data_IF_856056042763
#
_entry.id   IF_856056042763
#
_cell.length_a   1.000
_cell.length_b   1.000
_cell.length_c   1.000
_cell.angle_alpha   90.00
_cell.angle_beta   90.00
_cell.angle_gamma   90.00
#
_symmetry.space_group_name_H-M   'P 1'
#
loop_
_entity.id
_entity.type
_entity.pdbx_description
1 polymer ?
#
# COMPACT_ATOMS: atom_id res chain seq x y z
N UNK A 1 13.13 -24.77 11.43
CA UNK A 1 12.27 -24.01 12.35
C UNK A 1 12.08 -23.18 11.64
N UNK A 2 10.61 -23.52 11.77
CA UNK A 2 9.58 -22.42 10.90
C UNK A 2 9.39 -20.78 11.72
N UNK A 3 10.21 -19.76 10.95
CA UNK A 3 9.72 -18.14 11.26
C UNK A 3 8.09 -18.13 10.98
N UNK A 4 7.59 -18.52 12.00
CA UNK A 4 5.55 -18.00 12.12
C UNK A 4 5.94 -16.77 11.92
N UNK A 5 5.90 -15.77 10.51
CA UNK A 5 5.80 -14.43 10.60
C UNK A 5 4.90 -14.65 11.25
N UNK A 6 5.08 -13.29 12.15
CA UNK A 6 4.02 -12.46 13.37
C UNK A 6 3.16 -11.55 12.61
N UNK A 7 1.86 -12.14 12.57
CA UNK A 7 0.89 -11.50 11.58
C UNK A 7 -0.17 -10.35 13.18
N UNK A 8 0.33 -9.11 12.50
CA UNK A 8 0.28 -8.00 13.09
C UNK A 8 -1.48 -7.55 13.17
N UNK A 9 -1.94 -7.59 13.68
CA UNK A 9 -3.33 -7.16 14.25
C UNK A 9 -3.84 -6.22 13.07
N UNK A 10 -3.33 -4.55 12.90
CA UNK A 10 -3.81 -4.33 11.96
C UNK A 10 -2.24 -3.67 11.24
N UNK A 11 -2.43 -3.54 9.91
CA UNK A 11 -1.56 -3.18 8.62
C UNK A 11 -2.23 -1.86 7.55
N UNK A 12 -1.12 -1.28 7.17
CA UNK A 12 -1.55 -0.68 5.85
C UNK A 12 -1.38 -1.39 5.00
N UNK A 13 -2.34 -1.44 3.80
CA UNK A 13 -2.51 -1.85 2.34
C UNK A 13 -1.52 -1.04 1.58
N UNK A 14 -0.37 -1.02 0.68
CA UNK A 14 -0.32 -0.15 -0.15
C UNK A 14 -1.17 -0.32 -0.92
N UNK A 15 -1.44 0.68 -2.48
CA UNK A 15 -2.47 0.62 -3.09
C UNK A 15 -1.91 -0.52 -4.04
N UNK A 16 -1.28 -1.00 -4.58
CA UNK A 16 -0.67 -2.05 -5.37
C UNK A 16 -1.30 -3.26 -4.76
N UNK A 17 -0.96 -3.65 -3.38
CA UNK A 17 -1.44 -4.77 -2.56
C UNK A 17 -3.03 -4.66 -2.60
N UNK A 18 -3.80 -3.67 -2.43
CA UNK A 18 -5.22 -3.22 -2.74
C UNK A 18 -5.96 -3.22 -3.77
N UNK A 19 -5.45 -3.62 -4.48
CA UNK A 19 -5.47 -3.69 -6.19
C UNK A 19 -5.30 -4.69 -6.36
N UNK A 20 -4.26 -5.90 -5.84
CA UNK A 20 -4.12 -7.22 -5.67
C UNK A 20 -4.99 -8.35 -4.82
N UNK A 21 -5.62 -7.79 -4.35
CA UNK A 21 -6.46 -8.56 -3.37
C UNK A 21 -7.21 -9.77 -3.61
N UNK A 22 -7.89 -9.53 -4.72
CA UNK A 22 -8.51 -10.64 -5.20
C UNK A 22 -7.57 -11.84 -5.67
N UNK A 23 -6.30 -11.85 -5.97
CA UNK A 23 -5.28 -12.82 -6.33
C UNK A 23 -4.64 -13.22 -5.03
N UNK A 24 -4.68 -12.36 -3.86
CA UNK A 24 -4.03 -12.86 -2.53
C UNK A 24 -4.85 -14.18 -1.83
N UNK A 25 -4.29 -15.02 -1.92
CA UNK A 25 -5.40 -16.42 -1.79
C UNK A 25 -4.89 -16.71 -0.04
N UNK A 26 -3.69 -16.33 0.83
CA UNK A 26 -2.89 -16.26 2.03
C UNK A 26 -3.52 -15.21 3.08
N UNK A 27 -4.94 -15.78 3.28
CA UNK A 27 -5.18 -14.49 4.29
C UNK A 27 -4.24 -14.30 5.43
N UNK A 28 -3.92 -15.13 5.27
CA UNK A 28 -2.64 -14.82 7.09
C UNK A 28 -1.59 -14.15 6.37
N UNK A 29 -1.26 -13.54 5.00
CA UNK A 29 -0.37 -12.70 4.67
C UNK A 29 -0.30 -11.83 4.63
N UNK A 30 -2.17 -11.17 5.40
CA UNK A 30 -2.71 -9.61 5.53
C UNK A 30 -2.66 -9.56 7.00
N UNK A 31 -3.08 -8.82 7.25
CA UNK A 31 -3.24 -8.14 8.51
C UNK A 31 -4.42 -8.74 8.96
N UNK A 32 -4.80 -8.70 10.17
CA UNK A 32 -5.90 -8.95 11.21
C UNK A 32 -7.34 -8.17 10.67
N UNK A 33 -6.74 -6.58 10.57
CA UNK A 33 -7.56 -5.33 10.29
C UNK A 33 -6.72 -4.63 9.43
N UNK A 34 -7.13 -4.91 7.87
CA UNK A 34 -6.47 -4.14 7.06
C UNK A 34 -6.62 -2.83 6.82
N UNK A 35 -6.34 -1.53 6.49
CA UNK A 35 -6.34 -0.30 6.46
C UNK A 35 -5.62 0.12 4.95
N UNK A 36 -6.46 1.55 4.58
CA UNK A 36 -5.70 2.10 3.64
C UNK A 36 -5.39 3.33 3.96
N UNK A 37 -4.74 4.10 3.25
CA UNK A 37 -4.30 5.42 3.71
C UNK A 37 -5.48 5.91 2.29
N UNK A 38 -5.54 7.78 2.85
CA UNK A 38 -6.52 8.52 2.06
C UNK A 38 -5.94 8.58 0.68
N UNK A 39 -4.41 8.81 0.30
CA UNK A 39 -3.70 8.14 -0.23
C UNK A 39 -3.94 7.25 -1.19
N UNK A 40 -3.97 6.00 -1.10
CA UNK A 40 -4.33 4.98 -1.62
C UNK A 40 -6.01 5.25 -1.87
N UNK A 41 -6.93 6.00 -1.40
CA UNK A 41 -8.07 5.91 -2.10
C UNK A 41 -7.89 7.48 -3.01
N UNK A 42 -7.18 8.08 -3.01
CA UNK A 42 -6.62 9.21 -3.59
C UNK A 42 -6.11 8.25 -5.57
N UNK A 43 -5.35 7.19 -5.22
CA UNK A 43 -5.02 6.70 -6.42
C UNK A 43 -5.40 5.82 -6.96
N UNK A 44 -6.25 5.18 -6.58
CA UNK A 44 -7.72 4.32 -7.07
C UNK A 44 -8.78 4.98 -7.84
N UNK A 45 -8.78 6.43 -6.99
CA UNK A 45 -9.67 7.49 -8.04
C UNK A 45 -9.28 7.79 -8.95
N UNK A 46 -7.93 7.98 -9.41
CA UNK A 46 -7.60 8.53 -10.76
C UNK A 46 -7.58 7.41 -11.95
N UNK A 47 -7.82 6.16 -11.39
CA UNK A 47 -7.42 4.80 -12.37
C UNK A 47 -8.98 4.94 -13.22
N UNK A 48 -10.10 5.15 -13.09
CA UNK A 48 -10.89 4.95 -13.81
C UNK A 48 -11.36 6.67 -14.96
N UNK A 49 -10.74 7.68 -14.36
CA UNK A 49 -10.78 8.54 -15.33
C UNK A 49 -9.54 8.88 -16.22
N UNK A 50 -8.83 8.15 -16.04
CA UNK A 50 -7.61 7.62 -17.22
C UNK A 50 -7.58 6.54 -17.82
N UNK A 51 -8.37 5.63 -17.73
CA UNK A 51 -8.72 4.27 -18.20
C UNK A 51 -8.97 4.62 -19.97
N UNK A 52 -8.66 3.68 -20.85
CA UNK A 52 -8.51 4.23 -22.07
C UNK A 52 -9.81 3.57 -22.75
N UNK A 53 -10.39 2.55 -22.09
CA UNK A 53 -11.82 1.85 -22.60
C UNK A 53 -12.61 1.48 -21.51
N UNK A 54 -13.86 1.27 -21.57
CA UNK A 54 -14.94 1.15 -20.26
C UNK A 54 -14.77 0.01 -20.08
N UNK A 55 -14.18 -0.92 -20.75
CA UNK A 55 -14.01 -2.41 -19.71
C UNK A 55 -13.02 -1.98 -18.64
N UNK A 56 -11.60 -1.55 -18.73
CA UNK A 56 -10.63 -1.12 -18.17
C UNK A 56 -11.10 0.02 -17.16
N UNK A 57 -12.45 1.04 -17.30
CA UNK A 57 -12.95 1.96 -16.92
C UNK A 57 -13.95 1.49 -15.62
N UNK A 58 -15.01 0.33 -15.81
CA UNK A 58 -15.19 -0.58 -15.33
C UNK A 58 -14.84 -0.87 -13.74
N UNK A 59 -14.35 -1.81 -14.77
CA UNK A 59 -12.80 -2.95 -13.80
C UNK A 59 -12.23 -1.96 -12.67
N UNK A 60 -11.66 -0.73 -12.90
CA UNK A 60 -11.10 0.20 -12.31
C UNK A 60 -12.28 0.94 -10.98
N UNK A 61 -13.50 1.22 -11.34
CA UNK A 61 -14.49 1.93 -10.81
C UNK A 61 -15.05 1.00 -9.68
N UNK A 62 -15.14 -0.32 -10.11
CA UNK A 62 -15.79 -1.24 -8.83
C UNK A 62 -14.25 -1.72 -7.90
N UNK A 63 -13.55 -1.14 -8.26
CA UNK A 63 -12.11 -0.94 -6.96
C UNK A 63 -11.87 -0.13 -6.46
N UNK A 64 -12.36 1.26 -6.90
CA UNK A 64 -12.85 2.58 -6.07
C UNK A 64 -14.12 1.96 -4.75
N UNK A 65 -14.94 1.62 -5.75
CA UNK A 65 -16.35 1.47 -4.94
C UNK A 65 -15.98 0.21 -4.01
N UNK A 66 -15.51 -0.70 -4.11
CA UNK A 66 -14.85 -1.55 -2.94
C UNK A 66 -14.32 -1.06 -1.84
N UNK A 67 -13.39 0.08 -2.08
CA UNK A 67 -12.22 0.46 -1.34
C UNK A 67 -13.02 1.47 -0.62
N UNK A 68 -14.10 2.24 -0.93
CA UNK A 68 -15.06 2.79 -0.25
C UNK A 68 -15.67 2.06 0.75
N UNK A 69 -16.43 1.21 0.54
CA UNK A 69 -17.48 0.55 0.63
C UNK A 69 -16.43 -0.62 2.17
N UNK A 70 -15.29 -0.73 2.02
CA UNK A 70 -14.58 -1.58 3.17
C UNK A 70 -13.47 -0.95 4.17
N UNK A 71 -12.84 0.27 3.41
CA UNK A 71 -12.22 0.82 4.69
C UNK A 71 -12.68 2.34 4.71
N UNK A 72 -12.71 2.67 6.39
CA UNK A 72 -12.43 4.31 6.06
C UNK A 72 -10.55 4.47 6.25
N UNK A 73 -10.38 5.44 5.13
CA UNK A 73 -8.73 5.62 4.86
C UNK A 73 -8.35 6.50 6.01
N UNK A 74 -7.41 6.22 6.27
CA UNK A 74 -6.43 6.66 7.47
C UNK A 74 -6.23 7.92 6.83
N UNK A 75 -6.19 9.95 7.09
CA UNK A 75 -6.18 10.76 6.47
C UNK A 75 -4.01 11.04 6.73
N UNK A 76 -3.67 11.81 5.50
CA UNK A 76 -2.65 12.32 5.40
C UNK A 76 -2.30 13.57 6.55
N UNK A 77 -2.64 13.54 8.05
CA UNK A 77 -2.39 14.37 9.05
C UNK A 77 -1.15 15.07 9.15
N UNK A 78 -1.01 16.14 10.33
CA UNK A 78 0.18 17.12 10.47
C UNK A 78 0.87 16.17 11.05
N UNK A 79 0.59 14.61 11.76
CA UNK A 79 1.87 13.83 12.38
C UNK A 79 2.07 13.49 10.63
N UNK A 80 1.32 12.49 10.34
CA UNK A 80 2.09 11.85 8.97
C UNK A 80 3.05 13.06 7.92
N UNK A 81 3.01 14.11 8.13
CA UNK A 81 2.68 15.53 7.45
C UNK A 81 4.54 15.23 8.33
N UNK A 82 4.63 14.90 9.26
CA UNK A 82 5.85 15.62 10.36
C UNK A 82 6.79 14.37 9.95
N UNK A 83 6.47 13.01 10.11
CA UNK A 83 6.61 12.01 9.47
C UNK A 83 7.40 11.39 8.10
N UNK A 84 6.79 12.44 7.46
CA UNK A 84 7.50 12.24 5.57
C UNK A 84 8.66 12.56 5.77
N UNK A 85 9.28 14.07 6.59
CA UNK A 85 9.94 14.35 6.67
C UNK A 85 11.59 13.25 7.33
N UNK A 86 11.46 12.27 8.02
CA UNK A 86 12.18 11.04 7.98
C UNK A 86 11.85 10.53 6.46
N UNK A 87 10.91 9.48 6.37
CA UNK A 87 10.89 9.21 4.99
C UNK A 87 11.21 9.22 3.78
N UNK A 88 11.41 10.68 3.66
CA UNK A 88 11.92 11.41 2.58
C UNK A 88 13.86 11.34 2.89
N UNK A 89 14.11 12.00 3.95
CA UNK A 89 15.48 11.71 4.78
C UNK A 89 16.28 10.52 3.87
N UNK A 90 15.51 8.95 4.67
CA UNK A 90 15.80 7.75 4.35
C UNK A 90 15.97 7.24 2.70
N UNK A 91 14.71 8.16 2.14
CA UNK A 91 14.77 7.91 0.51
C UNK A 91 15.98 8.36 0.08
N UNK A 92 16.07 9.75 0.31
CA UNK A 92 17.60 10.43 -0.20
C UNK A 92 18.42 9.63 0.22
N UNK A 93 18.73 9.14 1.01
CA UNK A 93 20.07 8.67 1.70
C UNK A 93 20.36 7.18 0.95
N UNK A 94 19.04 6.85 0.39
CA UNK A 94 19.08 5.34 -0.34
C UNK A 94 19.42 5.83 -1.85
N UNK A 95 19.82 6.72 -2.04
CA UNK A 95 19.50 7.35 -3.39
C UNK A 95 18.26 7.49 -4.16
N UNK A 96 17.67 7.44 -3.60
CA UNK A 96 15.52 7.02 -3.93
C UNK A 96 15.71 8.37 -4.21
N UNK A 97 14.59 8.78 -5.44
CA UNK A 97 14.47 10.55 -5.54
C UNK A 97 13.01 10.33 -4.77
N UNK A 98 13.07 10.83 -4.08
CA UNK A 98 11.14 10.86 -3.52
C UNK A 98 10.08 11.49 -4.20
N UNK A 99 10.16 12.37 -5.51
CA UNK A 99 9.25 12.69 -6.18
C UNK A 99 8.63 11.49 -7.23
N UNK A 100 9.06 10.51 -7.80
CA UNK A 100 9.35 9.37 -8.45
C UNK A 100 8.06 8.82 -7.85
N UNK A 101 8.26 8.71 -6.11
CA UNK A 101 7.14 7.94 -5.10
C UNK A 101 6.44 8.26 -4.08
N UNK A 102 6.10 9.76 -4.64
CA UNK A 102 5.40 10.95 -3.76
C UNK A 102 4.55 9.85 -2.78
N UNK A 103 3.53 9.70 -3.55
CA UNK A 103 2.35 8.45 -2.75
C UNK A 103 2.86 7.46 -2.26
N UNK A 104 3.94 6.44 -2.30
CA UNK A 104 4.79 5.54 -1.34
C UNK A 104 5.25 6.36 -0.28
N UNK A 105 5.70 7.60 -0.49
CA UNK A 105 6.52 8.15 0.81
C UNK A 105 5.27 8.59 1.65
N UNK A 106 4.21 9.36 1.14
CA UNK A 106 2.98 10.03 1.90
C UNK A 106 2.24 8.50 2.56
N UNK A 107 2.17 7.09 1.67
CA UNK A 107 1.70 6.44 2.42
C UNK A 107 2.35 5.39 4.07
N UNK A 108 3.80 5.55 3.46
CA UNK A 108 4.61 5.18 4.66
C UNK A 108 5.12 5.90 5.83
N UNK A 109 4.52 7.24 5.36
CA UNK A 109 4.92 8.32 6.26
C UNK A 109 3.49 8.13 7.12
N UNK A 110 2.15 7.62 6.67
CA UNK A 110 1.16 7.33 7.45
C UNK A 110 1.69 6.44 8.54
N UNK A 111 1.92 4.97 8.16
CA UNK A 111 2.17 4.09 8.37
C UNK A 111 3.44 4.46 9.65
N UNK A 112 4.05 5.57 9.58
CA UNK A 112 5.32 5.44 10.81
C UNK A 112 4.24 6.57 11.50
N UNK A 113 3.28 7.32 11.35
CA UNK A 113 2.89 8.54 12.35
C UNK A 113 1.60 7.58 13.02
N UNK A 114 1.20 5.99 12.36
CA UNK A 114 0.63 5.63 13.46
C UNK A 114 1.26 4.38 14.04
N UNK A 115 2.36 3.61 13.91
CA UNK A 115 3.16 2.42 14.49
C UNK A 115 2.22 1.69 13.57
N UNK A 116 2.19 1.71 12.54
CA UNK A 116 1.62 0.71 11.87
C UNK A 116 2.45 -0.13 10.62
N UNK A 117 2.49 -1.85 10.33
CA UNK A 117 3.47 -1.82 9.32
C UNK A 117 2.92 -1.71 8.12
N UNK A 118 3.32 -1.41 6.59
CA UNK A 118 3.17 -1.38 5.23
C UNK A 118 2.91 -2.48 5.09
N UNK A 119 2.01 -3.47 4.76
CA UNK A 119 1.69 -4.72 3.84
C UNK A 119 2.08 -4.33 2.26
N UNK A 120 2.69 -5.03 1.52
CA UNK A 120 2.81 -4.83 0.01
C UNK A 120 3.57 -5.64 -0.84
N UNK A 121 3.07 -5.79 -2.04
CA UNK A 121 3.63 -6.67 -2.71
C UNK A 121 4.65 -6.57 -3.61
N UNK A 122 5.07 -4.81 -3.23
CA UNK A 122 6.30 -4.25 -3.94
C UNK A 122 7.59 -3.76 -2.35
N UNK A 123 7.92 -4.80 -1.67
CA UNK A 123 8.76 -4.50 -0.59
C UNK A 123 9.93 -3.76 -0.32
N UNK A 124 10.57 -3.90 -2.07
CA UNK A 124 11.50 -3.41 -2.20
C UNK A 124 11.03 -1.25 -2.36
N UNK A 125 10.24 -1.41 -2.64
CA UNK A 125 9.82 0.40 -2.75
C UNK A 125 9.79 0.96 -1.31
N UNK A 126 9.36 0.10 -0.35
CA UNK A 126 9.59 0.92 1.37
C UNK A 126 10.79 0.46 2.43
N UNK A 127 11.60 -0.46 1.36
CA UNK A 127 12.81 -1.47 2.71
C UNK A 127 13.78 -0.49 2.60
N UNK A 128 13.80 0.80 2.25
CA UNK A 128 14.77 2.14 2.40
C UNK A 128 14.56 2.93 3.48
N UNK A 129 13.67 2.66 4.36
CA UNK A 129 12.68 3.34 5.21
C UNK A 129 13.47 3.03 6.37
N UNK A 130 13.89 4.06 6.81
CA UNK A 130 14.23 3.53 8.30
C UNK A 130 12.92 3.82 9.33
N UNK A 131 13.19 2.76 10.34
CA UNK A 131 11.73 2.26 11.52
C UNK A 131 10.81 1.70 10.61
N UNK A 132 10.15 2.03 9.39
CA UNK A 132 9.26 1.47 8.81
C UNK A 132 9.15 -0.24 9.06
N UNK A 133 8.31 -0.37 9.23
CA UNK A 133 8.21 -2.22 9.50
C UNK A 133 7.36 -2.44 8.13
N UNK A 134 8.21 -3.43 7.14
CA UNK A 134 7.66 -3.93 5.82
C UNK A 134 7.02 -5.46 5.89
N UNK A 135 6.02 -5.65 5.83
CA UNK A 135 5.83 -7.29 5.51
C UNK A 135 5.20 -7.56 4.00
N UNK A 136 5.73 -8.29 3.35
CA UNK A 136 6.19 -8.24 2.29
C UNK A 136 4.67 -9.49 2.21
N UNK A 137 3.66 -8.93 0.79
CA UNK A 137 2.50 -10.03 0.73
C UNK A 137 2.98 -10.67 -0.87
N UNK A 138 2.76 -11.86 -0.78
CA UNK A 138 3.17 -12.77 -1.84
C UNK A 138 1.79 -12.84 -2.55
N UNK A 139 2.15 -12.86 -4.19
CA UNK A 139 1.13 -12.90 -5.20
C UNK A 139 1.27 -14.14 -6.17
N UNK A 140 0.50 -15.04 -6.51
CA UNK A 140 0.60 -15.94 -7.02
C UNK A 140 0.90 -15.75 -8.38
N UNK A 141 2.09 -16.21 -9.06
CA UNK A 141 2.66 -16.01 -10.71
C UNK A 141 1.02 -15.70 -11.48
N UNK A 142 1.96 -15.04 -12.21
CA UNK A 142 0.38 -15.12 -13.23
C UNK A 142 0.20 -16.30 -14.07
N UNK A 143 -1.01 -16.53 -13.83
CA UNK A 143 -1.42 -17.62 -15.03
C UNK A 143 -0.88 -17.81 -16.72
N UNK A 144 0.22 -18.62 -16.09
CA UNK A 144 0.12 -19.18 -17.86
C UNK A 144 -0.75 -18.92 -18.88
N UNK A 145 -0.45 -17.82 -19.94
CA UNK A 145 -1.73 -18.25 -21.14
C UNK A 145 -1.22 -19.35 -21.75
N UNK A 146 -2.11 -20.32 -21.93
CA UNK A 146 -2.44 -20.87 -22.93
C UNK A 146 -2.44 -20.83 -24.20
#
# INVERSE_FOLDING_TARGET
>A
MSDATVRHLRGILDTNTVIMLSRITDAASLPAEPLITAVTLAELSVGPLVANDDTERAARQAHVQQAEADFDPLPFDAAAARAFGRVAASLRKAGRKPAARAYDAMIAATALAHDLPVYTCNPADFSSIDELTVVAVPIPPPSRKN
#
